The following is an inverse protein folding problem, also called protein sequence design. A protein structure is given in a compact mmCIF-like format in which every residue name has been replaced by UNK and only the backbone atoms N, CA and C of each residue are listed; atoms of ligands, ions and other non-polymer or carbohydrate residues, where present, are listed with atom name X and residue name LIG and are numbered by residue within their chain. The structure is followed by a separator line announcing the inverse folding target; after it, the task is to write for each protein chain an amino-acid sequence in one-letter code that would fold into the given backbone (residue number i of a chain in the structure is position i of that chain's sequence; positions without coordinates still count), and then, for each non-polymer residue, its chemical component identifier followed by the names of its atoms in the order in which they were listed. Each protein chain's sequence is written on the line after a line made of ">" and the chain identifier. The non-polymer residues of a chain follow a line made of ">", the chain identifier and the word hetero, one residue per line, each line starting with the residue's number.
data_IF_120891985071
#
_entry.id   IF_120891985071
#
_cell.length_a   1.000
_cell.length_b   1.000
_cell.length_c   1.000
_cell.angle_alpha   90.00
_cell.angle_beta   90.00
_cell.angle_gamma   90.00
#
_symmetry.space_group_name_H-M   'P 1'
#
loop_
_entity.id
_entity.type
_entity.pdbx_description
1 polymer ?
#
# COMPACT_ATOMS: atom_id res chain seq x y z
N UNK A 1 38.89 42.33 -25.17
CA UNK A 1 37.94 41.02 -25.43
C UNK A 1 36.50 40.96 -24.36
N UNK A 2 35.55 41.62 -24.44
CA UNK A 2 34.36 41.48 -23.61
C UNK A 2 33.92 39.91 -23.51
N UNK A 3 34.15 39.73 -22.08
CA UNK A 3 33.81 38.36 -21.98
C UNK A 3 32.00 38.40 -21.52
N UNK A 4 31.52 37.98 -22.91
CA UNK A 4 30.41 37.68 -22.78
C UNK A 4 29.95 36.81 -22.11
N UNK A 5 29.25 37.37 -20.67
CA UNK A 5 29.07 36.43 -19.64
C UNK A 5 27.64 36.21 -20.13
N UNK A 6 27.02 35.17 -20.61
CA UNK A 6 25.75 34.63 -20.40
C UNK A 6 25.03 34.80 -19.04
N UNK A 7 24.02 35.80 -18.83
CA UNK A 7 22.93 35.59 -17.78
C UNK A 7 23.24 34.60 -17.06
N UNK A 8 22.99 34.45 -15.64
CA UNK A 8 22.75 33.41 -14.64
C UNK A 8 21.46 33.22 -15.38
N UNK A 9 21.21 31.57 -15.28
CA UNK A 9 19.76 30.82 -15.61
C UNK A 9 18.80 31.48 -14.85
N UNK A 10 17.60 31.65 -15.33
CA UNK A 10 16.64 31.75 -13.84
C UNK A 10 15.94 30.95 -13.51
N UNK A 11 15.65 30.77 -11.90
CA UNK A 11 15.30 29.45 -11.47
C UNK A 11 13.84 29.05 -12.10
N UNK A 12 12.75 29.46 -12.41
CA UNK A 12 11.81 29.42 -13.53
C UNK A 12 12.20 28.92 -14.45
N UNK A 13 13.40 29.14 -15.29
CA UNK A 13 13.37 27.61 -16.45
C UNK A 13 14.14 27.02 -16.04
N UNK A 14 15.12 26.68 -14.84
CA UNK A 14 15.26 25.45 -14.32
C UNK A 14 14.12 24.46 -13.59
N UNK A 15 13.26 25.21 -13.21
CA UNK A 15 11.83 24.34 -13.05
C UNK A 15 11.02 24.49 -13.74
N UNK A 16 10.77 24.96 -15.13
CA UNK A 16 10.25 24.56 -15.91
C UNK A 16 10.87 23.26 -16.62
N UNK A 17 12.19 23.22 -16.52
CA UNK A 17 12.99 22.09 -17.10
C UNK A 17 12.96 20.80 -16.62
N UNK A 18 12.86 21.17 -15.13
CA UNK A 18 12.61 19.53 -13.97
C UNK A 18 11.45 19.47 -14.14
N UNK A 19 10.57 20.38 -14.49
CA UNK A 19 8.78 19.77 -14.69
C UNK A 19 8.91 18.82 -15.73
N UNK A 20 9.71 18.90 -17.15
CA UNK A 20 9.91 17.59 -18.10
C UNK A 20 10.32 16.58 -17.21
N UNK A 21 10.67 16.21 -16.16
CA UNK A 21 11.60 14.88 -15.95
C UNK A 21 10.59 14.44 -15.46
N UNK A 22 10.34 12.93 -15.44
CA UNK A 22 9.21 12.07 -15.02
C UNK A 22 10.08 11.45 -14.07
N UNK A 23 9.55 10.92 -13.11
CA UNK A 23 9.82 9.88 -11.99
C UNK A 23 9.66 8.50 -12.59
N UNK A 24 10.61 7.47 -12.84
CA UNK A 24 11.13 6.13 -13.47
C UNK A 24 9.72 5.47 -13.04
N UNK A 25 9.35 5.02 -11.78
CA UNK A 25 8.37 4.46 -11.47
C UNK A 25 7.16 4.76 -11.24
N UNK A 26 6.39 6.01 -11.33
CA UNK A 26 5.24 6.88 -10.90
C UNK A 26 5.20 6.81 -12.00
N UNK A 27 6.00 7.46 -13.04
CA UNK A 27 6.13 8.16 -14.34
C UNK A 27 4.94 9.26 -14.29
N UNK A 28 5.31 10.19 -14.06
CA UNK A 28 4.74 11.72 -13.35
C UNK A 28 6.15 12.42 -13.14
N UNK A 29 5.66 14.09 -13.44
CA UNK A 29 7.09 14.85 -13.67
C UNK A 29 6.97 14.85 -11.32
N UNK A 30 8.39 14.84 -11.71
CA UNK A 30 9.45 14.90 -10.04
C UNK A 30 9.15 16.08 -9.67
N UNK A 31 8.74 16.82 -9.92
CA UNK A 31 8.16 18.23 -9.75
C UNK A 31 6.53 18.37 -9.09
N UNK A 32 5.77 17.47 -9.64
CA UNK A 32 4.39 17.10 -9.35
C UNK A 32 4.11 15.80 -8.06
N UNK A 33 5.03 15.55 -7.75
CA UNK A 33 5.51 14.70 -6.80
C UNK A 33 6.54 14.96 -5.39
N UNK A 34 6.61 16.50 -5.87
CA UNK A 34 7.18 16.88 -4.72
C UNK A 34 8.87 16.58 -4.50
N UNK A 35 9.50 15.60 -5.22
CA UNK A 35 10.82 15.17 -4.92
C UNK A 35 11.65 16.17 -5.30
N UNK A 36 11.72 17.73 -5.94
CA UNK A 36 12.98 18.30 -5.92
C UNK A 36 13.09 18.88 -4.34
N UNK A 37 14.16 18.89 -3.96
CA UNK A 37 14.07 19.41 -2.23
C UNK A 37 14.68 20.54 -2.44
N UNK A 38 15.66 21.12 -3.40
CA UNK A 38 16.21 22.42 -3.91
C UNK A 38 16.88 22.61 -4.92
N UNK A 39 16.95 23.46 -5.40
CA UNK A 39 17.76 24.05 -6.59
C UNK A 39 18.49 25.80 -6.45
N UNK A 40 19.72 25.48 -6.43
CA UNK A 40 20.68 26.67 -6.24
C UNK A 40 21.68 26.93 -7.26
N UNK A 41 21.30 28.23 -7.44
CA UNK A 41 21.93 28.54 -8.90
C UNK A 41 23.38 29.99 -8.53
N UNK A 42 24.46 29.02 -8.73
CA UNK A 42 25.55 29.83 -8.63
C UNK A 42 25.53 31.18 -9.71
N UNK A 43 26.54 32.19 -9.47
CA UNK A 43 26.59 33.50 -10.63
C UNK A 43 27.62 32.88 -11.40
N UNK A 44 28.25 31.92 -11.51
CA UNK A 44 28.81 31.78 -12.69
C UNK A 44 27.92 30.35 -13.91
N UNK A 45 27.00 30.05 -13.58
CA UNK A 45 25.42 29.72 -13.97
C UNK A 45 25.73 27.88 -13.92
N UNK A 46 26.53 28.11 -12.59
CA UNK A 46 26.61 26.12 -11.63
C UNK A 46 24.82 26.53 -11.47
N UNK A 47 24.52 25.03 -11.54
CA UNK A 47 23.32 24.51 -10.95
C UNK A 47 23.29 23.22 -9.96
N UNK A 48 22.97 23.50 -8.53
CA UNK A 48 22.92 22.43 -8.26
C UNK A 48 21.45 22.38 -7.72
N UNK A 49 20.96 20.86 -8.07
CA UNK A 49 19.25 19.84 -7.67
C UNK A 49 20.07 19.15 -6.80
N UNK A 50 19.16 19.32 -5.47
CA UNK A 50 19.13 18.04 -4.64
C UNK A 50 17.21 17.17 -4.96
N UNK A 51 17.64 15.76 -4.81
CA UNK A 51 16.19 15.17 -5.48
C UNK A 51 15.91 14.02 -4.59
N UNK A 52 14.59 13.82 -3.63
CA UNK A 52 14.21 12.85 -3.23
C UNK A 52 14.57 11.82 -3.95
N UNK A 53 14.71 10.56 -3.46
CA UNK A 53 13.76 9.24 -4.10
C UNK A 53 12.85 8.88 -2.79
N UNK A 54 11.92 7.90 -3.79
CA UNK A 54 10.87 7.07 -2.97
C UNK A 54 11.38 6.38 -2.38
N UNK A 55 12.54 5.50 -2.85
CA UNK A 55 13.05 4.13 -1.95
C UNK A 55 14.26 4.03 -1.82
N UNK A 56 15.41 3.86 -0.87
CA UNK A 56 17.10 4.33 -0.56
C UNK A 56 17.55 3.16 -1.70
N UNK A 57 16.72 1.70 -1.69
CA UNK A 57 17.33 0.84 -2.67
C UNK A 57 17.68 0.60 -4.37
N UNK A 58 16.95 1.77 -4.96
CA UNK A 58 16.69 2.05 -6.40
C UNK A 58 17.95 1.81 -7.85
N UNK A 59 18.02 0.69 -8.38
CA UNK A 59 19.08 0.65 -9.43
C UNK A 59 18.55 2.09 -10.10
N UNK A 60 17.70 2.75 -10.04
CA UNK A 60 17.59 4.24 -11.20
C UNK A 60 18.12 5.17 -10.83
N UNK A 61 18.39 5.29 -9.82
CA UNK A 61 19.88 6.93 -9.02
C UNK A 61 19.93 7.00 -10.45
N UNK A 62 20.75 6.73 -11.40
CA UNK A 62 21.35 6.61 -12.22
C UNK A 62 20.30 7.48 -13.46
N UNK A 63 19.37 6.78 -13.64
CA UNK A 63 18.06 7.45 -14.76
C UNK A 63 17.83 8.90 -14.12
N UNK A 64 17.40 9.00 -12.95
CA UNK A 64 16.80 10.11 -12.58
C UNK A 64 18.12 10.82 -12.28
N UNK A 65 18.94 10.77 -12.04
CA UNK A 65 20.40 12.05 -12.03
C UNK A 65 20.64 12.16 -13.34
N UNK A 66 20.41 11.26 -14.50
CA UNK A 66 21.13 11.62 -15.83
C UNK A 66 19.94 12.15 -16.47
N UNK A 67 18.77 12.40 -16.05
CA UNK A 67 17.47 13.06 -16.58
C UNK A 67 16.93 14.41 -16.39
N UNK A 68 17.83 14.62 -14.83
CA UNK A 68 17.66 15.76 -14.25
C UNK A 68 18.74 16.38 -14.84
N UNK A 69 20.03 16.05 -15.11
CA UNK A 69 21.40 17.00 -15.48
C UNK A 69 20.98 16.74 -17.08
N UNK A 70 20.47 16.14 -17.75
CA UNK A 70 20.16 16.35 -19.39
C UNK A 70 19.37 17.23 -19.21
N UNK A 71 17.82 17.70 -19.02
CA UNK A 71 16.90 18.42 -18.86
C UNK A 71 17.52 19.60 -18.70
N UNK A 72 18.17 20.10 -16.78
CA UNK A 72 18.76 21.07 -16.35
C UNK A 72 19.91 21.98 -17.43
N UNK A 73 20.77 21.22 -18.19
CA UNK A 73 22.27 21.16 -18.83
C UNK A 73 21.35 22.01 -20.05
N UNK A 74 20.24 21.48 -20.68
CA UNK A 74 19.71 22.49 -21.85
C UNK A 74 19.20 23.80 -21.70
N UNK A 75 18.91 24.18 -20.32
CA UNK A 75 18.69 25.98 -20.23
C UNK A 75 19.86 26.75 -20.14
N UNK A 76 19.69 28.04 -21.50
CA UNK A 76 20.13 28.97 -21.24
C UNK A 76 21.36 29.70 -20.21
N UNK A 77 22.32 29.97 -20.04
CA UNK A 77 23.21 30.19 -18.95
C UNK A 77 23.65 29.33 -18.09
N UNK A 78 23.27 27.79 -18.17
CA UNK A 78 23.86 26.84 -17.11
C UNK A 78 25.04 26.31 -18.28
N UNK A 79 26.09 26.34 -16.57
CA UNK A 79 28.01 26.07 -16.90
C UNK A 79 28.08 25.05 -16.52
N UNK A 80 26.92 24.03 -16.02
CA UNK A 80 27.34 22.87 -14.95
C UNK A 80 25.95 22.53 -13.74
N UNK A 81 25.88 21.08 -14.25
CA UNK A 81 24.52 20.55 -13.22
C UNK A 81 25.85 19.57 -11.75
N UNK A 82 25.14 20.01 -11.05
CA UNK A 82 25.34 19.23 -9.39
C UNK A 82 23.88 18.17 -9.25
N UNK A 83 23.51 17.39 -9.38
CA UNK A 83 22.83 16.15 -8.55
C UNK A 83 22.89 15.59 -7.50
N UNK A 84 21.97 15.73 -6.31
CA UNK A 84 22.40 15.35 -5.11
C UNK A 84 20.95 14.43 -5.10
N UNK A 85 20.96 13.01 -4.38
CA UNK A 85 20.21 12.18 -4.15
C UNK A 85 19.91 12.00 -2.82
N UNK A 86 18.53 12.36 -2.52
CA UNK A 86 18.24 12.31 -0.68
C UNK A 86 17.33 11.29 -0.62
N UNK A 87 16.70 10.92 0.39
CA UNK A 87 15.59 10.02 0.55
C UNK A 87 14.72 10.75 1.52
N UNK A 88 13.13 10.25 0.71
CA UNK A 88 11.94 10.71 1.61
C UNK A 88 11.74 10.26 2.77
N UNK A 89 11.51 10.72 3.92
CA UNK A 89 11.13 10.56 4.99
C UNK A 89 10.32 10.01 4.99
N UNK A 90 9.24 8.97 5.83
CA UNK A 90 8.21 8.32 6.32
C UNK A 90 6.81 9.15 6.10
N UNK A 91 6.77 10.49 6.77
CA UNK A 91 5.91 11.43 6.40
C UNK A 91 5.58 11.80 4.88
N UNK A 92 6.51 12.10 4.78
CA UNK A 92 6.87 13.02 3.40
C UNK A 92 6.35 11.37 2.06
N UNK A 93 6.63 10.53 2.46
CA UNK A 93 6.29 8.72 1.97
C UNK A 93 4.53 8.71 1.94
N UNK A 94 4.01 8.97 2.75
CA UNK A 94 2.61 9.33 3.24
C UNK A 94 1.98 10.16 2.57
N UNK A 95 2.20 11.63 2.37
CA UNK A 95 1.70 12.45 1.81
C UNK A 95 1.88 12.39 0.30
N UNK A 96 3.09 12.00 -0.21
CA UNK A 96 3.06 11.59 -1.40
C UNK A 96 2.12 10.65 -2.27
N UNK A 97 2.06 9.60 -0.97
CA UNK A 97 0.64 8.12 -1.00
C UNK A 97 -0.79 9.15 -1.05
N UNK A 98 -1.02 9.86 -0.22
CA UNK A 98 -2.61 10.70 -0.25
C UNK A 98 -2.41 11.38 -1.14
N UNK A 99 -1.65 11.42 -2.13
CA UNK A 99 -1.38 13.08 -3.36
C UNK A 99 -1.81 11.80 -4.42
N UNK A 100 -1.11 10.57 -4.62
CA UNK A 100 -1.55 9.76 -5.78
C UNK A 100 -3.04 9.35 -5.59
N UNK A 101 -3.50 8.76 -4.54
CA UNK A 101 -4.80 8.28 -4.50
C UNK A 101 -5.98 9.15 -4.65
N UNK A 102 -5.46 10.90 -4.96
CA UNK A 102 -6.60 11.65 -5.35
C UNK A 102 -7.36 12.27 -3.85
N UNK A 103 -6.85 11.99 -2.73
CA UNK A 103 -7.78 12.54 -1.56
C UNK A 103 -8.79 11.53 -0.94
N UNK A 104 -8.66 10.28 -1.21
CA UNK A 104 -10.05 9.43 -0.72
C UNK A 104 -9.58 9.36 0.69
N UNK A 105 -9.55 9.73 1.48
CA UNK A 105 -9.30 9.10 2.78
C UNK A 105 -9.02 7.39 2.86
N UNK A 106 -8.21 7.16 3.36
CA UNK A 106 -7.52 6.08 3.91
C UNK A 106 -9.12 5.16 4.45
N UNK A 107 -9.76 4.44 4.28
CA UNK A 107 -11.20 3.60 5.11
C UNK A 107 -10.52 3.55 6.62
N UNK A 108 -10.52 3.71 7.67
CA UNK A 108 -9.93 3.73 8.85
C UNK A 108 -10.18 2.37 9.29
N UNK A 109 -9.60 1.08 9.85
CA UNK A 109 -10.11 0.18 10.43
C UNK A 109 -10.03 0.51 11.72
N UNK A 110 -10.74 0.36 12.43
CA UNK A 110 -10.68 0.09 13.70
C UNK A 110 -9.57 -0.26 14.55
N UNK A 111 -9.62 -1.47 14.35
CA UNK A 111 -8.91 -2.34 15.33
C UNK A 111 -7.30 -2.19 15.04
N UNK A 112 -7.15 -1.24 14.13
CA UNK A 112 -5.61 -0.78 13.62
C UNK A 112 -5.48 0.76 14.45
N UNK A 113 -5.92 1.32 15.46
CA UNK A 113 -6.11 2.49 16.28
C UNK A 113 -5.55 1.94 17.51
N UNK A 114 -4.71 3.44 17.60
CA UNK A 114 -4.16 3.37 18.86
C UNK A 114 -5.09 2.90 19.81
N UNK A 115 -4.43 2.09 20.74
CA UNK A 115 -5.68 1.37 22.26
C UNK A 115 -6.57 0.65 21.65
N UNK A 116 -6.28 0.13 20.21
CA UNK A 116 -6.84 -1.30 20.15
C UNK A 116 -6.71 -2.66 20.62
N UNK A 117 -7.17 -3.24 21.51
CA UNK A 117 -6.59 -4.44 22.19
C UNK A 117 -6.84 -5.63 21.48
N UNK A 118 -7.94 -5.80 19.88
CA UNK A 118 -7.96 -6.70 19.26
C UNK A 118 -6.72 -6.94 18.50
N UNK A 119 -6.55 -8.69 18.97
CA UNK A 119 -5.38 -8.98 18.14
C UNK A 119 -5.50 -9.57 16.77
N UNK A 120 -5.15 -9.48 15.94
CA UNK A 120 -5.35 -9.74 14.09
C UNK A 120 -4.36 -11.17 13.64
N UNK A 121 -4.04 -12.32 13.92
CA UNK A 121 -3.91 -12.93 13.17
C UNK A 121 -3.63 -13.92 11.83
N UNK A 122 -2.89 -13.89 10.88
CA UNK A 122 -2.88 -13.81 9.65
C UNK A 122 -2.78 -15.75 9.42
N UNK A 123 -3.36 -16.29 9.13
CA UNK A 123 -2.86 -17.73 8.45
C UNK A 123 -2.81 -17.86 7.12
N UNK A 124 -1.70 -18.17 6.81
CA UNK A 124 -1.37 -18.83 5.95
C UNK A 124 -0.53 -20.06 5.54
N UNK A 125 -0.53 -20.28 3.90
CA UNK A 125 -0.05 -21.93 3.85
C UNK A 125 0.84 -21.63 2.26
N UNK A 126 2.16 -22.01 2.84
CA UNK A 126 2.50 -22.65 1.23
C UNK A 126 2.52 -23.70 -0.18
N UNK A 127 1.11 -24.45 0.41
CA UNK A 127 0.66 -25.05 -0.19
C UNK A 127 -0.75 -25.66 -0.10
N UNK A 128 -1.29 -25.79 -1.33
CA UNK A 128 -2.83 -26.28 -1.43
C UNK A 128 -3.60 -27.55 -0.34
N UNK A 129 -4.53 -27.97 0.46
CA UNK A 129 -4.65 -28.97 0.42
C UNK A 129 -4.41 -29.20 1.83
N UNK A 130 -3.71 -28.26 2.95
CA UNK A 130 -2.80 -28.39 3.74
C UNK A 130 -3.87 -28.34 5.59
N UNK A 131 -5.27 -28.20 4.54
CA UNK A 131 -6.25 -27.51 6.11
C UNK A 131 -6.17 -26.03 6.08
N UNK A 132 -5.32 -25.29 6.10
CA UNK A 132 -5.37 -24.06 6.27
C UNK A 132 -6.91 -23.92 6.99
N UNK A 133 -7.82 -23.18 6.22
CA UNK A 133 -9.32 -23.02 6.31
C UNK A 133 -10.00 -24.01 7.57
N UNK A 134 -9.56 -25.23 7.57
CA UNK A 134 -9.87 -26.06 8.77
C UNK A 134 -9.27 -25.84 10.09
N UNK A 135 -7.97 -25.42 10.14
CA UNK A 135 -7.53 -24.73 11.25
C UNK A 135 -7.94 -23.56 12.00
N UNK A 136 -8.18 -22.68 10.70
CA UNK A 136 -8.62 -21.17 10.92
C UNK A 136 -9.90 -21.48 11.61
N UNK A 137 -10.74 -22.20 11.33
CA UNK A 137 -12.12 -22.43 11.81
C UNK A 137 -11.95 -23.20 12.90
N UNK A 138 -11.53 -24.16 13.49
CA UNK A 138 -11.18 -24.89 14.49
C UNK A 138 -10.63 -23.81 15.99
N UNK A 139 -9.47 -23.06 15.27
CA UNK A 139 -8.53 -22.32 15.90
C UNK A 139 -9.86 -20.80 16.55
N UNK A 140 -10.69 -20.50 15.54
CA UNK A 140 -12.10 -19.48 15.78
C UNK A 140 -13.33 -20.11 16.81
N UNK A 141 -13.41 -21.53 16.63
CA UNK A 141 -14.68 -21.66 17.57
C UNK A 141 -13.79 -22.31 19.39
N UNK A 142 -12.37 -22.81 19.43
CA UNK A 142 -12.18 -22.81 20.32
C UNK A 142 -12.06 -21.47 20.90
N UNK A 143 -11.52 -20.30 20.52
CA UNK A 143 -11.28 -19.30 21.45
C UNK A 143 -12.73 -18.90 21.48
N UNK A 144 -13.82 -18.40 20.69
CA UNK A 144 -15.10 -18.49 21.11
C UNK A 144 -15.44 -19.33 22.30
N UNK A 145 -15.77 -20.77 22.48
CA UNK A 145 -16.13 -21.47 23.67
C UNK A 145 -15.09 -21.03 24.83
N UNK A 146 -13.74 -20.27 24.66
CA UNK A 146 -13.31 -19.90 25.47
C UNK A 146 -13.83 -18.67 26.02
N UNK A 147 -14.43 -17.73 25.34
CA UNK A 147 -15.36 -16.35 25.88
C UNK A 147 -14.74 -15.27 25.27
N UNK A 148 -14.07 -15.39 24.14
CA UNK A 148 -13.38 -14.55 23.73
C UNK A 148 -14.38 -13.84 22.45
N UNK A 149 -14.37 -12.88 22.43
CA UNK A 149 -14.94 -12.36 20.70
C UNK A 149 -14.31 -12.44 19.75
N UNK A 150 -14.61 -13.83 18.70
CA UNK A 150 -13.79 -13.69 17.47
C UNK A 150 -14.57 -13.21 16.21
N UNK A 151 -13.77 -12.66 15.55
CA UNK A 151 -14.19 -12.70 13.65
C UNK A 151 -13.28 -13.62 13.02
N UNK A 152 -13.54 -14.10 11.93
CA UNK A 152 -13.45 -14.19 10.61
C UNK A 152 -13.18 -13.79 9.33
N UNK A 153 -12.34 -13.43 8.84
CA UNK A 153 -12.23 -12.96 7.04
C UNK A 153 -11.64 -14.09 6.51
N UNK A 154 -12.51 -14.64 5.79
CA UNK A 154 -12.08 -15.45 4.64
C UNK A 154 -11.64 -14.89 3.24
N UNK A 155 -10.01 -15.01 3.00
CA UNK A 155 -9.59 -14.26 1.89
C UNK A 155 -9.38 -15.31 0.59
N UNK A 156 -9.59 -16.87 0.83
CA UNK A 156 -9.39 -17.89 -0.13
C UNK A 156 -10.54 -17.30 -1.21
N UNK A 157 -10.15 -16.76 -2.20
CA UNK A 157 -11.03 -16.71 -3.03
C UNK A 157 -11.62 -17.77 -4.36
N UNK A 158 -10.52 -18.56 -4.49
CA UNK A 158 -11.02 -19.91 -4.99
C UNK A 158 -11.24 -20.95 -4.67
N UNK A 159 -11.32 -20.87 -2.66
CA UNK A 159 -11.20 -22.11 -2.10
C UNK A 159 -12.34 -21.68 -0.51
N UNK A 160 -13.01 -20.20 -1.34
CA UNK A 160 -13.73 -20.13 0.52
C UNK A 160 -14.96 -20.98 0.97
N UNK A 161 -14.61 -21.79 2.24
CA UNK A 161 -15.14 -22.91 2.56
C UNK A 161 -15.52 -22.28 4.46
N UNK A 162 -14.75 -20.86 4.58
CA UNK A 162 -14.76 -21.15 6.23
C UNK A 162 -16.45 -20.49 6.88
N UNK A 163 -17.01 -20.01 5.72
CA UNK A 163 -18.68 -19.78 6.19
C UNK A 163 -19.65 -21.13 6.30
N UNK A 164 -19.05 -21.66 5.11
CA UNK A 164 -19.63 -23.31 5.84
C UNK A 164 -19.45 -24.11 6.44
N UNK A 165 -18.39 -24.09 7.03
CA UNK A 165 -17.48 -24.90 7.88
C UNK A 165 -17.98 -24.74 9.15
N UNK A 166 -18.24 -23.33 9.25
CA UNK A 166 -18.51 -22.21 10.33
C UNK A 166 -20.10 -22.51 10.59
N UNK A 167 -20.96 -23.10 9.66
CA UNK A 167 -22.46 -22.83 9.65
C UNK A 167 -23.06 -21.91 9.34
N UNK A 168 -22.62 -20.72 8.92
CA UNK A 168 -22.78 -19.41 9.14
C UNK A 168 -23.01 -19.69 7.25
N UNK A 169 -24.90 -19.43 7.33
CA UNK A 169 -25.47 -19.78 5.73
C UNK A 169 -26.10 -18.69 5.60
N UNK A 170 -26.10 -17.43 6.33
CA UNK A 170 -26.24 -16.07 6.26
C UNK A 170 -25.65 -15.30 5.40
N UNK A 171 -26.10 -14.38 4.26
CA UNK A 171 -25.34 -13.31 3.57
C UNK A 171 -25.14 -12.65 4.45
N UNK A 172 -24.04 -11.62 4.35
CA UNK A 172 -24.19 -10.24 5.12
C UNK A 172 -24.97 -9.40 4.70
N UNK A 173 -25.32 -8.46 5.25
CA UNK A 173 -26.83 -7.53 5.65
C UNK A 173 -25.70 -5.85 5.42
N UNK A 174 -26.32 -5.54 4.22
CA UNK A 174 -25.71 -3.97 4.17
C UNK A 174 -26.95 -2.89 5.01
N UNK A 175 -25.78 -2.62 5.64
CA UNK A 175 -26.80 -0.99 6.53
C UNK A 175 -25.72 0.20 6.41
N UNK A 176 -26.68 0.99 5.86
CA UNK A 176 -26.23 2.00 5.04
C UNK A 176 -24.54 1.92 5.00
N UNK A 177 -24.18 2.19 4.94
CA UNK A 177 -22.22 2.59 4.93
C UNK A 177 -22.05 1.10 5.41
N UNK A 178 -22.19 0.24 6.39
CA UNK A 178 -21.62 -0.99 7.10
C UNK A 178 -22.08 -1.77 6.48
N UNK A 179 -21.56 -2.89 6.62
CA UNK A 179 -21.77 -4.28 6.52
C UNK A 179 -22.14 -4.94 7.87
N UNK A 180 -23.19 -5.88 7.77
CA UNK A 180 -23.58 -6.71 9.26
C UNK A 180 -22.88 -7.95 8.64
N UNK A 181 -21.29 -8.36 9.05
CA UNK A 181 -21.17 -9.92 8.92
C UNK A 181 -22.58 -11.05 9.47
N UNK A 182 -22.40 -12.56 9.45
CA UNK A 182 -23.00 -13.21 9.40
C UNK A 182 -23.10 -13.96 10.74
N UNK A 183 -23.10 -14.19 11.68
CA UNK A 183 -22.28 -15.44 12.72
C UNK A 183 -22.97 -16.82 13.18
N UNK A 184 -22.36 -17.32 13.47
CA UNK A 184 -22.34 -19.07 14.26
C UNK A 184 -21.18 -19.34 14.62
N UNK A 185 -21.55 -19.93 15.68
CA UNK A 185 -21.46 -21.03 16.68
C UNK A 185 -20.19 -19.50 17.62
N UNK A 186 -20.92 -18.23 17.83
CA UNK A 186 -19.96 -17.11 18.66
C UNK A 186 -18.94 -16.17 17.58
N UNK A 187 -18.78 -16.99 16.28
CA UNK A 187 -18.32 -16.68 15.23
C UNK A 187 -18.55 -15.18 14.70
N UNK A 188 -18.44 -13.88 14.12
CA UNK A 188 -18.86 -13.49 13.34
C UNK A 188 -17.66 -13.76 12.07
N UNK A 189 -18.11 -13.88 10.42
CA UNK A 189 -17.74 -14.05 9.49
C UNK A 189 -17.71 -13.22 8.66
N UNK A 190 -17.05 -12.82 7.73
CA UNK A 190 -17.33 -12.65 5.97
C UNK A 190 -16.27 -13.16 5.17
N UNK A 191 -16.51 -13.48 3.69
CA UNK A 191 -16.06 -14.47 2.97
C UNK A 191 -16.25 -13.03 1.20
N UNK A 192 -15.40 -13.14 0.41
CA UNK A 192 -15.34 -12.73 -0.87
C UNK A 192 -16.15 -13.79 -1.67
N UNK A 193 -16.29 -14.96 -1.15
CA UNK A 193 -17.65 -15.75 -1.73
C UNK A 193 -19.08 -15.12 -1.38
N UNK A 194 -19.21 -14.98 -0.28
CA UNK A 194 -20.58 -14.18 0.02
C UNK A 194 -21.13 -13.19 -1.03
N UNK A 195 -20.29 -12.54 -1.74
CA UNK A 195 -20.25 -10.91 -2.41
C UNK A 195 -20.35 -11.81 -4.03
N UNK A 196 -20.30 -13.12 -4.14
CA UNK A 196 -20.16 -13.36 -5.71
C UNK A 196 -21.30 -14.23 -5.77
N UNK A 197 -21.85 -13.81 -7.46
CA UNK A 197 -23.29 -14.77 -7.55
C UNK A 197 -22.66 -15.63 -8.01
N UNK A 198 -23.36 -17.09 -7.17
CA UNK A 198 -22.85 -18.38 -7.83
C UNK A 198 -21.92 -18.72 -7.45
N UNK A 199 -21.61 -20.04 -8.47
CA UNK A 199 -20.16 -21.01 -8.82
C UNK A 199 -19.80 -19.94 -9.97
N UNK A 200 -19.69 -19.12 -10.24
CA UNK A 200 -19.34 -17.89 -11.10
C UNK A 200 -17.78 -17.64 -10.82
N UNK A 201 -16.34 -18.02 -11.76
CA UNK A 201 -15.41 -17.84 -11.26
C UNK A 201 -15.11 -16.37 -11.84
N UNK A 202 -14.96 -15.38 -10.77
CA UNK A 202 -14.57 -14.01 -10.88
C UNK A 202 -12.91 -14.24 -10.66
N UNK A 203 -12.31 -13.46 -11.86
CA UNK A 203 -11.07 -13.23 -12.10
C UNK A 203 -10.52 -11.89 -10.90
N UNK A 204 -10.36 -12.40 -9.51
CA UNK A 204 -9.84 -10.96 -8.61
C UNK A 204 -8.40 -10.91 -8.88
N UNK A 205 -7.96 -9.33 -10.24
CA UNK A 205 -6.77 -9.00 -9.98
C UNK A 205 -6.57 -8.39 -8.55
N UNK A 206 -5.45 -8.59 -7.95
CA UNK A 206 -4.50 -8.38 -6.81
C UNK A 206 -4.81 -6.84 -6.23
N UNK A 207 -5.35 -5.73 -6.90
CA UNK A 207 -5.64 -5.06 -6.66
C UNK A 207 -7.20 -4.63 -6.27
N UNK A 208 -7.96 -5.71 -7.03
CA UNK A 208 -9.54 -5.65 -6.36
C UNK A 208 -9.68 -6.60 -4.74
N UNK A 209 -8.26 -7.59 -4.67
CA UNK A 209 -8.72 -7.78 -3.50
C UNK A 209 -7.85 -7.66 -2.28
N UNK A 210 -7.04 -6.85 -2.64
CA UNK A 210 -6.41 -5.48 -1.56
C UNK A 210 -7.54 -4.87 -1.10
N UNK A 211 -8.09 -4.18 -2.04
CA UNK A 211 -9.32 -3.48 -1.63
C UNK A 211 -10.70 -3.28 -1.32
N UNK A 212 -10.94 -4.65 -1.60
CA UNK A 212 -11.96 -5.53 -1.07
C UNK A 212 -11.43 -6.31 0.69
N UNK A 213 -10.28 -6.71 0.97
CA UNK A 213 -9.60 -6.80 2.38
C UNK A 213 -9.78 -5.52 2.89
N UNK A 214 -9.03 -4.11 2.16
CA UNK A 214 -9.90 -3.03 3.24
C UNK A 214 -10.96 -2.88 3.28
N UNK A 215 -11.83 -2.75 2.77
CA UNK A 215 -13.00 -2.58 3.32
C UNK A 215 -13.22 -3.34 4.06
N UNK A 216 -13.42 -4.94 3.97
CA UNK A 216 -13.78 -6.22 5.17
C UNK A 216 -13.32 -5.85 6.41
N UNK A 217 -12.30 -4.71 6.27
CA UNK A 217 -11.16 -4.53 7.83
C UNK A 217 -12.04 -3.14 8.28
N UNK A 218 -12.53 -2.37 7.46
CA UNK A 218 -12.98 -0.83 7.72
C UNK A 218 -14.19 -0.88 7.89
N UNK A 219 -15.21 -1.78 7.16
CA UNK A 219 -16.67 -1.28 6.56
C UNK A 219 -17.60 -2.15 7.65
N UNK A 220 -16.99 -3.37 7.85
CA UNK A 220 -17.44 -4.26 8.90
C UNK A 220 -17.91 -4.49 10.25
N UNK A 221 -18.75 -4.05 10.46
CA UNK A 221 -19.28 -4.49 11.99
C UNK A 221 -18.72 -5.48 12.76
N UNK A 222 -17.73 -5.63 13.31
CA UNK A 222 -17.20 -6.64 14.11
C UNK A 222 -17.45 -6.33 15.90
N UNK A 223 -18.01 -5.16 15.70
CA UNK A 223 -17.97 -4.54 17.14
C UNK A 223 -16.42 -4.40 18.23
N UNK A 224 -16.72 -5.26 18.88
CA UNK A 224 -15.52 -5.19 20.46
C UNK A 224 -14.81 -5.97 20.17
N UNK A 225 -13.84 -6.50 19.14
CA UNK A 225 -13.36 -7.94 18.93
C UNK A 225 -12.18 -8.20 20.00
N UNK A 226 -12.16 -9.10 20.54
CA UNK A 226 -10.55 -9.76 20.79
C UNK A 226 -9.66 -10.60 19.89
N UNK A 227 -10.37 -11.15 18.85
CA UNK A 227 -9.45 -11.41 17.86
C UNK A 227 -9.88 -11.40 16.80
N UNK A 228 -9.22 -11.17 15.57
CA UNK A 228 -9.89 -11.22 14.30
C UNK A 228 -8.59 -12.14 13.70
N UNK A 229 -9.10 -13.45 13.32
CA UNK A 229 -8.94 -14.33 11.94
C UNK A 229 -8.31 -14.23 10.61
N UNK A 230 -7.32 -14.08 9.95
CA UNK A 230 -7.19 -13.66 8.35
C UNK A 230 -6.80 -15.26 7.26
N UNK A 231 -7.81 -15.69 7.11
CA UNK A 231 -7.55 -16.83 6.27
C UNK A 231 -7.30 -16.75 4.78
N UNK A 232 -5.72 -16.05 4.94
CA UNK A 232 -5.08 -15.80 3.53
C UNK A 232 -5.24 -16.48 2.94
N UNK A 233 -5.48 -16.06 1.18
CA UNK A 233 -4.97 -17.41 -0.04
C UNK A 233 -4.04 -17.77 -0.06
N UNK A 234 -3.92 -19.13 -0.69
CA UNK A 234 -2.39 -19.36 -1.20
C UNK A 234 -1.26 -18.45 -1.70
N UNK A 235 -0.32 -18.26 -0.35
CA UNK A 235 0.49 -17.38 -1.12
C UNK A 235 1.95 -18.22 -1.92
N UNK A 236 2.26 -18.08 -3.28
CA UNK A 236 3.42 -18.30 -4.25
C UNK A 236 4.53 -18.46 -3.20
N UNK A 237 5.46 -19.37 -2.92
CA UNK A 237 6.98 -19.80 -2.44
C UNK A 237 7.55 -18.65 -3.63
N UNK A 238 8.18 -17.33 -3.22
CA UNK A 238 8.41 -16.13 -3.84
C UNK A 238 7.34 -15.16 -4.09
N UNK A 239 7.11 -14.44 -3.85
CA UNK A 239 6.68 -13.02 -4.15
C UNK A 239 7.15 -11.98 -3.54
N UNK A 240 8.01 -11.32 -3.92
CA UNK A 240 8.18 -10.20 -3.26
C UNK A 240 7.22 -8.52 -3.41
N UNK A 241 6.38 -8.86 -2.69
CA UNK A 241 5.14 -7.90 -3.38
C UNK A 241 5.20 -6.84 -1.62
N UNK A 242 5.19 -5.93 -1.43
CA UNK A 242 5.23 -4.98 -0.40
C UNK A 242 3.92 -5.45 0.30
N UNK A 243 4.23 -5.97 1.92
CA UNK A 243 3.28 -6.55 2.45
C UNK A 243 2.26 -5.36 2.68
N UNK A 244 0.97 -5.32 3.14
CA UNK A 244 0.28 -4.06 4.28
C UNK A 244 1.52 -3.72 5.16
N UNK A 245 0.87 -2.22 5.59
CA UNK A 245 2.05 -1.94 6.54
C UNK A 245 1.73 -2.43 7.67
N UNK A 246 0.87 -2.88 8.10
CA UNK A 246 -0.26 -3.33 9.42
C UNK A 246 0.36 -4.94 9.75
N UNK A 247 1.38 -5.40 8.77
CA UNK A 247 1.65 -6.92 8.79
C UNK A 247 2.78 -6.91 9.71
N UNK A 248 3.52 -7.73 10.34
CA UNK A 248 4.89 -7.84 10.92
C UNK A 248 5.79 -8.26 9.36
N UNK A 249 6.90 -7.22 9.38
CA UNK A 249 7.86 -8.23 8.25
C UNK A 249 8.19 -9.62 8.75
N UNK A 250 8.40 -10.43 7.54
CA UNK A 250 8.43 -11.63 7.68
C UNK A 250 10.15 -11.52 8.47
N UNK A 251 11.32 -10.76 8.37
CA UNK A 251 12.44 -10.60 8.72
C UNK A 251 12.29 -10.97 10.26
N UNK A 252 11.87 -11.09 11.03
CA UNK A 252 11.58 -11.68 12.69
C UNK A 252 10.91 -13.09 13.37
N UNK A 253 10.89 -13.84 11.96
CA UNK A 253 10.76 -15.04 12.13
C UNK A 253 11.75 -15.90 11.78
N UNK A 254 12.92 -15.44 11.73
CA UNK A 254 14.09 -16.87 11.86
C UNK A 254 15.07 -16.01 12.46
#
# INVERSE_FOLDING_TARGET
>A
MATDTLPAPSEDAVRAALATVNDPEIHKPITDLGMVKSVEIAADGSVAVVVYLTVSGCPMRDTITNSVRTAVAEVEGVTGVTVELDVMSDEQRRELATSLRGGQAEREVPFAKPGSLTRVYAVASGKGGVGKSSVTVNLAAAMAADGLKVGVVDADIYGHSVPRMLGADGRPTQVENMIMPPSANGVKVISIGMFTPGNAPVVWRGPMLHRALQQFLADVYWGDLDVLLLDLPRAPAISRSPWPSWCPTPRSWW
#
